data_IF_077270284805
#
_entry.id   IF_077270284805
#
_cell.length_a   1.000
_cell.length_b   1.000
_cell.length_c   1.000
_cell.angle_alpha   90.00
_cell.angle_beta   90.00
_cell.angle_gamma   90.00
#
_symmetry.space_group_name_H-M   'P 1'
#
loop_
_entity.id
_entity.type
_entity.pdbx_description
1 polymer ?
#
# COMPACT_ATOMS: atom_id res chain seq x y z
N UNK A 1 -13.91 21.21 -18.77
CA UNK A 1 -13.52 19.66 -18.88
C UNK A 1 -12.62 19.01 -18.22
N UNK A 2 -13.27 18.45 -17.09
CA UNK A 2 -13.03 17.64 -15.76
C UNK A 2 -13.34 15.77 -16.00
N UNK A 3 -13.38 15.69 -17.31
CA UNK A 3 -13.06 14.11 -17.26
C UNK A 3 -11.90 13.87 -18.14
N UNK A 4 -11.71 12.47 -17.44
CA UNK A 4 -10.85 11.81 -18.68
C UNK A 4 -10.29 10.59 -17.94
N UNK A 5 -10.28 10.44 -16.35
CA UNK A 5 -9.64 9.74 -15.70
C UNK A 5 -10.89 8.96 -14.88
N UNK A 6 -11.39 7.01 -15.38
CA UNK A 6 -11.81 6.47 -15.28
C UNK A 6 -11.69 5.63 -13.93
N UNK A 7 -11.55 6.41 -12.48
CA UNK A 7 -11.41 6.17 -11.49
C UNK A 7 -12.11 5.09 -11.00
N UNK A 8 -11.85 4.17 -10.02
CA UNK A 8 -12.80 2.60 -9.60
C UNK A 8 -13.42 3.38 -8.79
N UNK A 9 -14.83 2.46 -9.10
CA UNK A 9 -15.97 2.70 -8.18
C UNK A 9 -15.58 2.16 -6.46
N UNK A 10 -16.19 2.41 -5.81
CA UNK A 10 -15.49 1.72 -4.25
C UNK A 10 -15.02 0.41 -4.21
N UNK A 11 -16.27 -0.28 -4.45
CA UNK A 11 -16.50 -1.83 -4.84
C UNK A 11 -15.30 -2.17 -5.61
N UNK A 12 -14.57 -1.81 -6.60
CA UNK A 12 -13.32 -1.95 -7.81
C UNK A 12 -12.26 -1.75 -6.56
N UNK A 13 -12.28 -0.57 -6.31
CA UNK A 13 -10.91 0.06 -5.83
C UNK A 13 -10.73 -1.06 -4.25
N UNK A 14 -11.47 -1.58 -3.52
CA UNK A 14 -11.49 -2.62 -2.71
C UNK A 14 -11.03 -3.78 -2.71
N UNK A 15 -10.77 -4.46 -3.90
CA UNK A 15 -10.29 -5.57 -4.23
C UNK A 15 -8.84 -5.85 -4.10
N UNK A 16 -7.64 -4.66 -4.39
CA UNK A 16 -6.21 -4.99 -4.32
C UNK A 16 -6.08 -5.06 -2.27
N UNK A 17 -7.14 -4.43 -1.76
CA UNK A 17 -6.65 -4.89 -0.33
C UNK A 17 -7.65 -6.25 0.00
N UNK A 18 -9.27 -6.65 -0.48
CA UNK A 18 -9.52 -7.81 -0.03
C UNK A 18 -8.07 -8.71 -0.95
N UNK A 19 -7.65 -9.38 -1.74
CA UNK A 19 -6.62 -9.88 -2.58
C UNK A 19 -5.49 -9.79 -1.53
N UNK A 20 -4.86 -8.65 -1.17
CA UNK A 20 -3.83 -9.18 0.16
C UNK A 20 -4.53 -9.38 1.33
N UNK A 21 -5.17 -9.43 1.37
CA UNK A 21 -6.09 -9.99 2.75
C UNK A 21 -6.21 -11.35 2.88
N UNK A 22 -6.52 -12.17 1.68
CA UNK A 22 -7.12 -13.60 1.36
C UNK A 22 -6.16 -14.39 1.17
N UNK A 23 -5.38 -13.76 0.09
CA UNK A 23 -4.29 -14.34 -0.58
C UNK A 23 -3.09 -14.81 -0.10
N UNK A 24 -2.38 -16.21 -0.41
CA UNK A 24 -0.92 -16.40 0.13
C UNK A 24 0.29 -15.93 -0.58
N UNK A 25 0.82 -14.54 0.02
CA UNK A 25 1.52 -13.96 -0.21
C UNK A 25 2.88 -13.72 0.56
N UNK A 26 3.86 -13.47 -0.31
CA UNK A 26 5.36 -13.15 0.18
C UNK A 26 4.96 -12.05 1.38
N UNK A 27 5.94 -11.99 2.61
CA UNK A 27 6.31 -11.32 3.55
C UNK A 27 6.95 -9.90 2.69
N UNK A 28 6.33 -8.53 3.18
CA UNK A 28 6.20 -7.35 2.17
C UNK A 28 5.84 -7.04 1.32
N UNK A 29 4.69 -7.90 1.00
CA UNK A 29 4.10 -7.76 -0.49
C UNK A 29 3.14 -6.05 -0.77
N UNK A 30 3.20 -5.47 -1.67
CA UNK A 30 3.08 -4.38 -2.09
C UNK A 30 1.79 -4.90 -3.14
N UNK A 31 0.16 -4.52 -2.94
CA UNK A 31 -0.68 -4.63 -3.78
C UNK A 31 -1.38 -3.24 -4.48
N UNK A 32 -1.55 -3.48 -5.99
CA UNK A 32 -2.36 -2.09 -6.14
C UNK A 32 -3.06 -2.04 -7.54
N UNK A 33 -3.54 -1.75 -8.73
CA UNK A 33 -4.33 -2.03 -9.70
C UNK A 33 -2.82 -1.76 -10.79
N UNK A 34 -3.29 -2.49 -11.87
CA UNK A 34 -2.16 -3.05 -12.44
C UNK A 34 -2.04 -2.00 -14.27
N UNK A 35 -3.40 -1.25 -13.89
CA UNK A 35 -3.32 -0.39 -14.94
C UNK A 35 -2.16 0.96 -14.84
N UNK A 36 -2.20 1.59 -15.76
CA UNK A 36 -1.48 2.69 -16.07
C UNK A 36 -1.59 3.49 -14.97
N UNK A 37 0.10 3.63 -14.65
CA UNK A 37 -0.03 4.26 -12.98
C UNK A 37 -0.78 3.64 -11.93
N UNK A 38 -0.93 3.04 -11.82
CA UNK A 38 -1.94 2.08 -11.07
C UNK A 38 -3.25 2.76 -10.66
N UNK A 39 -3.85 3.78 -11.42
CA UNK A 39 -5.21 4.52 -11.41
C UNK A 39 -6.28 3.55 -10.80
N UNK A 40 -6.30 1.97 -12.03
CA UNK A 40 -7.30 1.55 -12.20
C UNK A 40 -6.98 -0.21 -12.69
N UNK A 41 -7.62 -1.20 -12.32
CA UNK A 41 -7.21 -2.09 -13.13
C UNK A 41 -7.90 -3.05 -11.83
N UNK A 42 -7.03 -3.97 -12.18
CA UNK A 42 -7.32 -6.05 -11.10
C UNK A 42 -5.97 -5.85 -10.09
N UNK A 43 -6.10 -6.58 -9.15
CA UNK A 43 -5.03 -6.59 -7.78
C UNK A 43 -3.48 -7.32 -8.60
N UNK A 44 -2.83 -6.45 -8.72
CA UNK A 44 -1.40 -7.21 -8.75
C UNK A 44 -0.30 -6.61 -8.02
N UNK A 45 1.00 -6.91 -7.87
CA UNK A 45 2.26 -6.24 -7.45
C UNK A 45 2.75 -5.39 -7.92
N UNK A 46 2.56 -3.99 -6.93
CA UNK A 46 2.73 -2.36 -7.21
C UNK A 46 3.92 -2.14 -6.51
N UNK A 47 4.43 -1.15 -7.91
CA UNK A 47 5.79 -0.14 -7.56
C UNK A 47 5.79 0.54 -5.88
N UNK A 48 6.68 0.01 -5.63
CA UNK A 48 6.98 0.19 -4.04
C UNK A 48 8.28 1.49 -4.77
N UNK A 49 8.04 2.74 -4.33
CA UNK A 49 8.97 3.97 -4.34
C UNK A 49 10.50 3.28 -3.62
N UNK A 50 11.48 3.79 -4.50
CA UNK A 50 12.87 3.51 -3.80
C UNK A 50 13.27 4.14 -2.65
N UNK A 51 12.44 5.43 -1.96
CA UNK A 51 12.66 6.14 -0.70
C UNK A 51 11.95 5.18 -0.08
N UNK A 52 10.93 4.55 -0.18
CA UNK A 52 9.74 3.61 0.56
C UNK A 52 10.54 2.34 1.51
N UNK A 53 11.52 2.08 0.75
CA UNK A 53 12.30 0.83 1.08
C UNK A 53 13.65 1.36 1.67
N UNK A 54 13.75 2.43 2.29
CA UNK A 54 15.34 2.36 3.18
C UNK A 54 14.71 2.17 4.93
N UNK A 55 15.89 1.12 4.86
CA UNK A 55 14.87 0.79 6.27
C UNK A 55 15.85 1.79 8.06
N UNK A 56 16.31 2.84 7.07
CA UNK A 56 16.83 3.44 8.60
C UNK A 56 15.79 4.84 8.50
N UNK A 57 14.71 5.47 7.03
CA UNK A 57 13.86 5.71 7.35
C UNK A 57 12.81 4.91 8.43
N UNK A 58 12.36 3.75 7.69
CA UNK A 58 11.90 2.92 7.99
C UNK A 58 11.24 2.64 9.91
N UNK A 59 12.84 2.39 10.44
CA UNK A 59 13.05 2.48 11.93
C UNK A 59 13.25 3.96 12.66
N UNK A 60 13.65 4.94 11.90
CA UNK A 60 13.56 6.35 12.33
C UNK A 60 11.35 6.60 12.65
N UNK A 61 11.06 6.30 11.41
CA UNK A 61 9.46 6.91 11.58
C UNK A 61 8.84 5.78 12.51
N UNK A 62 8.63 4.50 12.82
CA UNK A 62 8.41 3.77 14.04
C UNK A 62 8.87 3.82 14.96
N UNK A 63 9.87 4.40 15.59
CA UNK A 63 10.41 5.35 16.50
C UNK A 63 9.92 6.42 17.39
N UNK A 64 9.49 6.99 16.12
CA UNK A 64 8.58 8.25 16.20
C UNK A 64 7.04 7.74 16.78
N UNK A 65 6.31 6.71 15.59
CA UNK A 65 5.20 6.36 16.28
C UNK A 65 5.13 6.20 17.42
N UNK A 66 5.99 5.20 18.36
CA UNK A 66 6.10 4.85 19.16
C UNK A 66 6.14 5.68 20.36
N UNK A 67 6.90 6.79 20.42
CA UNK A 67 7.00 7.88 21.37
C UNK A 67 5.71 8.97 21.33
N UNK A 68 5.77 9.08 20.47
CA UNK A 68 4.07 9.79 20.14
C UNK A 68 2.74 9.42 20.49
N UNK A 69 2.70 8.26 19.88
CA UNK A 69 1.24 6.90 20.75
C UNK A 69 1.59 6.61 22.07
N UNK A 70 2.75 6.76 22.56
CA UNK A 70 3.25 5.72 24.06
C UNK A 70 2.85 4.36 23.86
N UNK A 71 2.49 3.96 22.40
CA UNK A 71 2.27 2.48 21.85
C UNK A 71 3.71 1.84 21.77
N UNK A 72 4.15 1.06 22.88
CA UNK A 72 5.17 0.26 22.27
C UNK A 72 4.63 -0.95 21.79
N UNK A 73 5.63 -1.37 20.37
CA UNK A 73 5.42 -3.05 20.11
C UNK A 73 6.50 -4.27 20.73
N UNK A 74 5.63 -4.71 21.21
CA UNK A 74 6.29 -5.76 22.36
C UNK A 74 5.97 -7.10 21.80
N UNK A 75 7.16 -7.51 21.22
CA UNK A 75 7.63 -9.03 21.43
C UNK A 75 8.80 -9.37 22.17
#
# INVERSE_FOLDING_TARGET
MIETVAYMSANQGAFSSLFAATEDLENFAYIGPDGKGEINGYPAPAFIAPYALDPKIGALLWEYAEKETGVRFGF
#
